data_IF_991260196728
#
_entry.id   IF_991260196728
#
_cell.length_a   1.000
_cell.length_b   1.000
_cell.length_c   1.000
_cell.angle_alpha   90.00
_cell.angle_beta   90.00
_cell.angle_gamma   90.00
#
_symmetry.space_group_name_H-M   'P 1'
#
loop_
_entity.id
_entity.type
_entity.pdbx_description
1 polymer ?
#
# COMPACT_ATOMS: atom_id res chain seq x y z
N UNK A 1 -18.42 14.74 -16.24
CA UNK A 1 -17.75 15.44 -15.30
C UNK A 1 -17.67 14.57 -13.96
N UNK A 2 -16.80 14.79 -13.33
CA UNK A 2 -16.16 14.01 -12.01
C UNK A 2 -15.67 13.17 -12.27
N UNK A 3 -14.06 13.50 -12.49
CA UNK A 3 -12.56 12.66 -12.70
C UNK A 3 -12.15 12.76 -11.19
N UNK A 4 -12.61 12.77 -9.58
CA UNK A 4 -11.92 13.31 -8.66
C UNK A 4 -11.26 11.64 -8.25
N UNK A 5 -9.75 10.88 -8.87
CA UNK A 5 -8.99 10.62 -7.58
C UNK A 5 -7.60 10.20 -7.71
N UNK A 6 -7.00 10.74 -7.68
CA UNK A 6 -5.22 10.06 -6.58
C UNK A 6 -4.00 9.93 -8.03
N UNK A 7 -3.25 10.23 -8.32
CA UNK A 7 -2.18 10.15 -8.90
C UNK A 7 -1.49 9.18 -8.17
N UNK A 8 -1.27 8.76 -7.15
CA UNK A 8 -0.26 8.15 -6.65
C UNK A 8 -0.78 6.20 -6.15
N UNK A 9 0.30 5.48 -6.94
CA UNK A 9 -0.19 4.54 -6.20
C UNK A 9 -0.05 4.05 -4.62
N UNK A 10 -1.21 4.12 -3.53
CA UNK A 10 -0.72 2.86 -2.85
C UNK A 10 -0.93 1.74 -3.22
N UNK A 11 0.09 0.75 -2.37
CA UNK A 11 0.33 -1.01 -2.59
C UNK A 11 -1.38 -1.28 -2.45
N UNK A 12 -2.54 -0.93 -2.79
CA UNK A 12 -4.13 -1.39 -2.81
C UNK A 12 -4.92 -0.17 -2.88
N UNK A 13 -4.91 0.09 -4.52
CA UNK A 13 -5.97 0.67 -4.95
C UNK A 13 -7.29 0.46 -4.96
N UNK A 14 -7.96 0.71 -3.50
CA UNK A 14 -9.34 0.18 -3.27
C UNK A 14 -10.47 1.68 -4.35
N UNK A 15 -11.89 0.72 -4.88
CA UNK A 15 -12.33 1.59 -4.98
C UNK A 15 -13.69 0.86 -4.38
N UNK A 16 -14.69 2.02 -3.76
CA UNK A 16 -15.16 1.72 -2.63
C UNK A 16 -17.25 1.59 -3.27
N UNK A 17 -18.20 0.81 -2.96
CA UNK A 17 -19.42 0.49 -3.06
C UNK A 17 -20.32 0.46 -4.36
N UNK A 18 -20.83 -0.48 -4.27
CA UNK A 18 -22.14 -0.70 -5.34
C UNK A 18 -23.32 -0.18 -3.96
N UNK A 19 -24.10 0.41 -4.31
CA UNK A 19 -25.61 0.46 -3.17
C UNK A 19 -26.25 -0.80 -3.53
N UNK A 20 -26.95 -1.47 -2.50
CA UNK A 20 -27.87 -2.89 -1.96
C UNK A 20 -29.53 -2.26 -3.37
N UNK A 21 -29.39 -2.70 -4.09
CA UNK A 21 -31.11 -3.04 -4.77
C UNK A 21 -31.59 -4.53 -3.59
N UNK A 22 -32.23 -4.35 -3.07
CA UNK A 22 -33.39 -5.15 -2.38
C UNK A 22 -34.09 -5.96 -3.58
N UNK A 23 -33.97 -7.14 -3.91
CA UNK A 23 -34.27 -8.16 -4.07
C UNK A 23 -33.63 -9.70 -4.24
N UNK A 24 -34.32 -10.55 -3.55
CA UNK A 24 -33.51 -11.93 -3.65
C UNK A 24 -33.76 -13.38 -4.68
N UNK A 25 -33.14 -13.93 -5.05
CA UNK A 25 -33.53 -15.20 -5.42
C UNK A 25 -33.38 -15.27 -6.82
N UNK A 26 -32.19 -14.51 -7.94
CA UNK A 26 -32.15 -15.17 -8.89
C UNK A 26 -30.62 -15.45 -8.93
N UNK A 27 -29.50 -15.75 -9.71
CA UNK A 27 -28.17 -15.87 -10.34
C UNK A 27 -28.00 -14.46 -11.18
N UNK A 28 -27.60 -13.35 -10.17
CA UNK A 28 -27.60 -12.24 -10.82
C UNK A 28 -26.06 -11.66 -11.75
N UNK A 29 -26.43 -11.67 -12.66
CA UNK A 29 -25.26 -11.32 -14.06
C UNK A 29 -25.30 -9.59 -13.61
N UNK A 30 -23.63 -9.44 -13.51
CA UNK A 30 -23.14 -8.18 -13.34
C UNK A 30 -22.35 -8.07 -14.55
N UNK A 31 -23.15 -6.78 -15.86
CA UNK A 31 -22.92 -6.95 -16.69
C UNK A 31 -21.39 -5.35 -16.45
N UNK A 32 -20.39 -6.06 -16.23
CA UNK A 32 -19.23 -5.03 -16.26
C UNK A 32 -18.92 -4.56 -18.21
N UNK A 33 -18.51 -3.00 -18.00
CA UNK A 33 -18.14 -2.25 -19.22
C UNK A 33 -16.83 -1.75 -18.28
N UNK A 34 -15.84 -2.42 -19.89
CA UNK A 34 -14.68 -1.60 -19.76
C UNK A 34 -14.39 -0.59 -20.70
N UNK A 35 -14.02 0.34 -20.45
CA UNK A 35 -13.55 1.51 -21.14
C UNK A 35 -11.90 2.15 -20.80
N UNK A 36 -11.10 1.63 -21.58
CA UNK A 36 -9.90 1.65 -20.93
C UNK A 36 -8.59 1.68 -22.25
N UNK A 37 -7.35 1.99 -21.85
CA UNK A 37 -6.30 2.23 -23.00
C UNK A 37 -5.27 1.66 -22.35
N UNK A 38 -5.06 0.05 -22.18
CA UNK A 38 -4.13 -0.66 -21.49
C UNK A 38 -2.61 -0.46 -22.03
N UNK A 39 -1.69 0.03 -21.87
CA UNK A 39 -0.21 0.92 -22.29
C UNK A 39 1.04 -0.40 -21.89
N UNK A 40 1.62 -0.17 -22.55
CA UNK A 40 3.02 -1.32 -23.09
C UNK A 40 4.06 -0.64 -21.96
N UNK A 41 4.32 -0.66 -21.19
CA UNK A 41 5.62 -0.47 -20.77
C UNK A 41 6.20 -1.92 -19.97
N UNK A 42 6.89 -3.29 -20.32
CA UNK A 42 6.37 -4.17 -19.77
C UNK A 42 5.52 -5.13 -19.87
N UNK A 43 5.82 -6.30 -20.63
CA UNK A 43 4.67 -7.46 -20.54
C UNK A 43 3.41 -7.36 -19.41
N UNK A 44 2.48 -7.06 -19.68
CA UNK A 44 2.22 -7.86 -18.21
C UNK A 44 0.70 -8.78 -19.02
N UNK A 45 1.51 -10.08 -18.99
CA UNK A 45 0.95 -10.76 -19.58
C UNK A 45 -0.29 -11.44 -18.50
N UNK A 46 -0.97 -10.87 -17.53
CA UNK A 46 -2.37 -10.57 -17.00
C UNK A 46 -2.73 -9.91 -16.10
N UNK A 47 -3.69 -9.17 -16.66
CA UNK A 47 -4.71 -7.75 -16.05
C UNK A 47 -6.05 -8.44 -15.62
N UNK A 48 -6.34 -8.87 -14.00
CA UNK A 48 -7.12 -9.21 -14.00
C UNK A 48 -7.74 -7.91 -12.73
N UNK A 49 -9.59 -8.27 -12.62
CA UNK A 49 -10.04 -7.12 -11.60
C UNK A 49 -10.73 -8.21 -10.93
N UNK A 50 -10.94 -7.81 -9.69
CA UNK A 50 -11.13 -8.56 -8.43
C UNK A 50 -12.13 -7.36 -8.12
N UNK A 51 -13.91 -8.34 -7.43
CA UNK A 51 -14.57 -7.74 -7.02
C UNK A 51 -14.44 -8.47 -5.75
N UNK A 52 -14.71 -7.70 -4.06
CA UNK A 52 -14.68 -8.39 -3.12
C UNK A 52 -15.42 -7.76 -1.74
N UNK A 53 -16.50 -8.38 -1.12
CA UNK A 53 -16.94 -7.95 -0.03
C UNK A 53 -16.67 -8.40 1.30
N UNK A 54 -16.44 -7.28 1.74
CA UNK A 54 -15.89 -7.56 3.22
C UNK A 54 -17.14 -7.36 4.15
N UNK A 55 -17.62 -8.75 4.77
CA UNK A 55 -18.44 -8.95 5.92
C UNK A 55 -17.83 -8.13 6.83
N UNK A 56 -18.28 -7.02 7.02
CA UNK A 56 -17.97 -6.51 8.35
C UNK A 56 -19.20 -6.82 9.84
N UNK A 57 -18.23 -7.27 10.18
CA UNK A 57 -19.23 -7.06 11.53
C UNK A 57 -19.74 -5.67 12.09
N UNK A 58 -20.63 -5.44 12.41
CA UNK A 58 -21.25 -4.10 13.10
C UNK A 58 -20.96 -4.61 14.60
N UNK A 59 -19.99 -3.67 14.77
CA UNK A 59 -19.50 -3.78 16.48
C UNK A 59 -20.66 -3.29 16.92
N UNK A 60 -21.62 -4.18 17.89
CA UNK A 60 -21.97 -3.79 18.98
C UNK A 60 -21.67 -3.64 19.88
N UNK A 61 -22.02 -1.96 20.49
CA UNK A 61 -21.32 -1.20 21.52
C UNK A 61 -21.52 -2.04 22.74
N UNK A 62 -20.74 -2.64 23.26
CA UNK A 62 -20.91 -2.85 24.93
C UNK A 62 -19.68 -2.43 25.30
N UNK A 63 -19.74 -1.54 26.30
CA UNK A 63 -18.87 -1.30 27.15
C UNK A 63 -18.17 -2.09 28.06
N UNK A 64 -17.03 -2.57 27.86
CA UNK A 64 -15.89 -3.26 28.70
C UNK A 64 -14.68 -2.81 28.63
N UNK A 65 -14.81 -2.18 29.49
CA UNK A 65 -12.97 -1.76 30.26
C UNK A 65 -11.91 -2.69 29.75
N UNK A 66 -10.84 -2.30 29.49
CA UNK A 66 -9.80 -3.16 29.40
C UNK A 66 -9.04 -4.08 30.38
N UNK A 67 -9.07 -5.12 30.09
CA UNK A 67 -8.42 -5.91 31.32
C UNK A 67 -7.42 -5.54 30.90
N UNK A 68 -6.34 -4.97 31.73
CA UNK A 68 -4.57 -4.92 31.29
C UNK A 68 -3.69 -5.35 32.37
N UNK A 69 -3.28 -6.54 31.72
CA UNK A 69 -2.07 -7.68 32.52
C UNK A 69 -1.01 -6.41 32.87
N UNK A 70 -0.59 -5.73 33.55
CA UNK A 70 0.36 -4.71 33.89
C UNK A 70 1.69 -5.85 34.38
N UNK A 71 2.25 -6.45 33.28
CA UNK A 71 4.09 -6.03 33.80
C UNK A 71 4.55 -5.20 33.57
N UNK A 72 5.10 -4.91 34.54
CA UNK A 72 6.37 -3.62 35.50
C UNK A 72 7.17 -4.66 35.61
N UNK A 73 7.59 -3.82 33.88
CA UNK A 73 9.21 -3.69 33.98
C UNK A 73 9.70 -2.81 34.19
N UNK A 74 10.60 -2.33 35.54
CA UNK A 74 10.89 -1.17 36.10
C UNK A 74 12.59 -1.42 35.70
N UNK A 75 13.01 -0.35 34.96
CA UNK A 75 13.94 -0.24 34.38
C UNK A 75 14.43 1.39 35.16
N UNK A 76 15.02 0.90 36.85
CA UNK A 76 15.89 2.22 37.56
C UNK A 76 16.92 2.48 36.73
N UNK A 77 16.52 3.57 35.73
CA UNK A 77 17.82 4.32 35.51
C UNK A 77 17.73 5.60 36.98
N UNK A 78 18.86 5.78 37.71
CA UNK A 78 19.45 6.52 38.28
C UNK A 78 20.91 6.59 38.57
N UNK A 79 21.61 6.92 38.35
CA UNK A 79 22.72 7.76 39.09
C UNK A 79 23.29 9.31 38.22
N UNK A 80 22.83 10.24 38.66
CA UNK A 80 23.39 11.83 38.38
C UNK A 80 24.60 11.49 38.58
N UNK A 81 25.36 12.41 37.71
CA UNK A 81 26.77 12.84 37.87
C UNK A 81 27.37 13.79 38.85
N UNK A 82 27.97 13.63 40.23
CA UNK A 82 28.24 15.14 40.80
C UNK A 82 29.70 14.92 40.92
N UNK A 83 30.62 15.75 40.52
CA UNK A 83 31.60 16.49 40.96
C UNK A 83 32.49 15.79 42.04
N UNK A 84 34.05 15.84 41.60
CA UNK A 84 35.19 15.74 42.39
C UNK A 84 34.87 16.85 43.42
N UNK A 85 35.82 16.39 44.91
CA UNK A 85 36.56 17.76 45.52
C UNK A 85 37.78 17.26 45.17
N UNK A 86 38.73 18.14 44.92
CA UNK A 86 40.33 18.23 44.42
C UNK A 86 41.16 17.89 46.01
N UNK A 87 42.68 17.93 45.70
CA UNK A 87 43.17 16.92 46.57
C UNK A 87 43.94 17.56 47.84
N UNK A 88 44.44 16.55 49.00
CA UNK A 88 45.66 16.61 49.92
C UNK A 88 46.58 15.87 50.25
N UNK A 89 47.75 15.34 49.88
CA UNK A 89 48.21 14.92 49.63
C UNK A 89 49.30 14.65 48.63
N UNK A 90 50.37 15.25 49.17
CA UNK A 90 51.90 15.18 48.52
C UNK A 90 52.11 13.63 48.75
N UNK A 91 53.25 12.63 48.14
CA UNK A 91 54.17 11.87 48.26
C UNK A 91 54.81 11.28 47.55
N UNK A 92 55.75 12.10 46.65
CA UNK A 92 56.33 11.77 45.35
C UNK A 92 57.28 10.42 45.76
N UNK A 93 56.71 9.22 44.76
CA UNK A 93 57.88 7.60 44.80
C UNK A 93 56.63 7.46 43.02
N UNK A 94 57.75 7.24 42.70
CA UNK A 94 57.92 6.42 41.15
C UNK A 94 57.33 5.60 40.78
N UNK A 95 55.74 5.66 40.90
CA UNK A 95 54.87 4.94 40.33
C UNK A 95 54.92 3.69 38.87
N UNK A 96 55.58 2.89 38.68
CA UNK A 96 55.70 2.25 37.87
C UNK A 96 54.35 2.20 37.06
N UNK A 97 54.11 2.41 35.85
CA UNK A 97 52.66 2.70 35.11
C UNK A 97 52.29 1.06 34.75
N UNK A 98 51.53 0.59 35.62
CA UNK A 98 51.17 -0.71 35.49
C UNK A 98 50.20 -0.53 34.48
N UNK A 99 50.61 -1.46 33.20
CA UNK A 99 49.57 -2.08 32.14
C UNK A 99 48.24 -2.62 32.13
N UNK A 100 48.09 -2.73 33.63
CA UNK A 100 46.44 -3.87 34.27
C UNK A 100 45.88 -2.38 33.93
N UNK A 101 44.64 -3.29 33.52
CA UNK A 101 43.19 -2.07 32.95
C UNK A 101 42.70 -2.10 34.39
N UNK A 102 41.94 -0.84 34.19
CA UNK A 102 41.27 -0.68 35.26
C UNK A 102 40.15 -1.99 35.82
N UNK A 103 39.85 -2.32 37.05
CA UNK A 103 38.95 -3.31 37.07
C UNK A 103 37.85 -2.79 36.94
N UNK A 104 36.49 -3.24 36.48
CA UNK A 104 35.46 -3.19 36.59
C UNK A 104 34.48 -4.19 36.29
N UNK A 105 33.21 -4.60 36.87
CA UNK A 105 32.55 -5.67 36.35
C UNK A 105 32.62 -5.91 34.81
N UNK A 106 32.52 -5.00 34.32
CA UNK A 106 31.91 -4.60 32.85
C UNK A 106 33.53 -5.73 32.08
N UNK A 107 34.69 -4.60 32.23
CA UNK A 107 36.07 -5.19 31.58
C UNK A 107 36.73 -6.98 32.04
N UNK A 108 35.60 -7.05 33.40
CA UNK A 108 35.94 -8.44 33.61
C UNK A 108 34.89 -9.49 33.29
N UNK A 109 33.82 -9.39 32.50
CA UNK A 109 33.24 -9.79 31.65
C UNK A 109 32.38 -10.31 32.99
N UNK A 110 32.20 -10.06 34.00
CA UNK A 110 31.20 -10.39 35.36
C UNK A 110 29.99 -9.79 35.45
N UNK A 111 29.32 -9.18 34.64
CA UNK A 111 28.05 -9.14 34.45
C UNK A 111 27.05 -9.62 34.82
N UNK A 112 26.22 -9.71 35.61
CA UNK A 112 24.75 -10.88 35.73
C UNK A 112 24.49 -10.64 34.67
N UNK A 113 24.16 -12.11 34.79
CA UNK A 113 24.04 -13.09 33.23
C UNK A 113 22.60 -13.54 33.45
N UNK A 114 21.52 -13.70 32.89
CA UNK A 114 20.55 -14.89 33.15
C UNK A 114 21.04 -15.89 32.19
N UNK A 115 21.19 -17.20 32.57
CA UNK A 115 21.76 -18.10 31.61
C UNK A 115 20.23 -19.05 31.89
N UNK A 116 19.51 -19.50 30.93
CA UNK A 116 18.42 -19.99 30.95
C UNK A 116 18.74 -21.08 30.04
N UNK A 117 18.50 -22.18 31.20
CA UNK A 117 18.82 -23.73 31.12
C UNK A 117 17.93 -24.41 30.42
N UNK A 118 17.55 -24.32 29.02
CA UNK A 118 16.58 -24.74 28.31
C UNK A 118 16.11 -26.64 28.80
N UNK A 119 15.54 -26.74 29.54
CA UNK A 119 15.57 -28.14 29.73
C UNK A 119 13.69 -28.67 29.23
N UNK A 120 13.83 -30.13 28.49
CA UNK A 120 13.22 -30.55 27.74
C UNK A 120 11.68 -30.13 28.18
N UNK A 121 11.55 -30.53 29.74
CA UNK A 121 10.49 -30.29 30.28
C UNK A 121 9.57 -28.68 30.06
N UNK A 122 10.52 -27.46 30.30
CA UNK A 122 10.03 -25.91 30.15
C UNK A 122 9.50 -26.03 28.66
N UNK A 123 10.44 -26.56 27.48
CA UNK A 123 10.25 -26.25 26.27
C UNK A 123 9.22 -27.07 25.77
N UNK A 124 8.62 -27.87 26.36
CA UNK A 124 7.45 -28.78 25.70
C UNK A 124 5.95 -27.98 26.63
N UNK A 125 6.19 -27.67 27.66
CA UNK A 125 5.03 -26.77 28.46
C UNK A 125 4.77 -25.39 27.29
N UNK A 126 6.44 -24.84 27.37
CA UNK A 126 6.05 -23.56 26.19
C UNK A 126 4.99 -23.93 24.37
N UNK A 127 5.58 -24.69 24.03
CA UNK A 127 5.37 -25.43 23.12
C UNK A 127 3.36 -25.51 23.20
N UNK A 128 3.32 -26.22 24.43
CA UNK A 128 1.91 -26.60 24.23
C UNK A 128 0.80 -25.13 25.09
N UNK A 129 1.27 -24.08 25.27
CA UNK A 129 0.78 -23.20 25.93
C UNK A 129 0.97 -21.96 24.59
N UNK A 130 1.78 -22.14 23.47
CA UNK A 130 1.53 -21.34 22.29
C UNK A 130 0.69 -21.94 21.35
N UNK A 131 0.66 -23.66 21.49
CA UNK A 131 -0.48 -24.27 20.32
C UNK A 131 -1.91 -23.71 21.21
N UNK A 132 -2.35 -23.93 22.39
CA UNK A 132 -3.42 -23.51 23.39
C UNK A 132 -3.66 -22.17 22.37
N UNK A 133 -2.76 -21.01 22.36
CA UNK A 133 -3.28 -19.95 22.30
C UNK A 133 -3.28 -19.74 20.39
N UNK A 134 -2.67 -20.08 20.07
CA UNK A 134 -2.22 -20.21 18.25
C UNK A 134 -3.87 -21.32 17.55
N UNK A 135 -3.53 -22.29 17.93
CA UNK A 135 -5.43 -22.81 17.60
C UNK A 135 -6.24 -21.90 17.09
N UNK A 136 -7.13 -21.32 18.45
CA UNK A 136 -8.60 -20.65 18.32
C UNK A 136 -8.12 -19.25 17.52
N UNK A 137 -7.00 -18.68 17.84
CA UNK A 137 -6.69 -17.36 16.76
C UNK A 137 -6.48 -18.15 14.95
N UNK A 138 -5.92 -19.15 14.95
CA UNK A 138 -5.88 -19.59 13.24
C UNK A 138 -7.50 -20.14 12.84
N UNK A 139 -8.08 -20.23 14.49
CA UNK A 139 -9.33 -21.14 13.60
C UNK A 139 -10.33 -20.04 13.43
N UNK A 140 -10.37 -18.69 13.99
CA UNK A 140 -10.87 -17.68 14.22
C UNK A 140 -10.29 -17.20 13.01
N UNK A 141 -9.57 -16.75 12.16
CA UNK A 141 -8.59 -16.03 11.00
C UNK A 141 -9.23 -17.08 9.74
N UNK A 142 -8.98 -18.71 9.77
CA UNK A 142 -9.69 -19.09 8.45
C UNK A 142 -10.85 -18.90 8.38
N UNK A 143 -11.67 -18.75 9.42
CA UNK A 143 -13.38 -18.64 9.47
C UNK A 143 -13.85 -17.32 8.86
N UNK A 144 -13.18 -16.28 9.40
CA UNK A 144 -12.73 -15.02 8.96
C UNK A 144 -12.70 -15.00 7.27
N UNK A 145 -11.47 -15.39 7.20
CA UNK A 145 -11.25 -15.62 5.59
C UNK A 145 -12.13 -16.20 4.53
N UNK A 146 -12.76 -17.29 5.06
CA UNK A 146 -13.56 -18.10 4.06
C UNK A 146 -14.95 -17.37 3.95
N UNK A 147 -15.54 -16.57 4.87
CA UNK A 147 -16.62 -15.93 4.70
C UNK A 147 -16.71 -14.26 3.02
N UNK A 148 -15.17 -14.57 2.92
CA UNK A 148 -15.27 -13.14 1.97
C UNK A 148 -16.13 -13.73 0.29
N UNK A 149 -16.29 -12.89 0.11
CA UNK A 149 -16.71 -13.20 -0.84
C UNK A 149 -16.09 -12.32 -2.46
N UNK A 150 -15.16 -12.85 -3.50
CA UNK A 150 -14.52 -12.39 -4.24
C UNK A 150 -14.61 -13.01 -5.51
N UNK A 151 -14.95 -12.16 -6.58
CA UNK A 151 -14.88 -12.37 -8.14
C UNK A 151 -13.63 -12.30 -8.60
N UNK A 152 -13.00 -12.90 -9.09
CA UNK A 152 -11.91 -12.49 -10.18
C UNK A 152 -11.94 -12.61 -11.59
N UNK A 153 -11.94 -11.45 -12.68
CA UNK A 153 -12.32 -11.39 -14.00
C UNK A 153 -10.88 -11.05 -14.44
N UNK A 154 -10.38 -11.99 -15.57
CA UNK A 154 -9.49 -11.94 -16.36
C UNK A 154 -9.64 -11.62 -17.78
N UNK A 155 -9.77 -9.83 -17.98
CA UNK A 155 -10.07 -9.14 -18.96
C UNK A 155 -8.75 -8.38 -20.33
N UNK A 156 -7.51 -9.20 -19.57
CA UNK A 156 -6.47 -8.46 -21.51
C UNK A 156 -6.37 -9.48 -22.62
N UNK A 157 -6.99 -10.75 -22.37
CA UNK A 157 -6.89 -11.67 -23.29
C UNK A 157 -8.37 -11.28 -24.40
N UNK A 158 -9.62 -11.40 -23.67
CA UNK A 158 -10.69 -11.62 -23.90
C UNK A 158 -11.51 -9.98 -24.31
N UNK A 159 -10.80 -9.13 -24.32
CA UNK A 159 -10.80 -7.37 -24.58
C UNK A 159 -10.33 -7.41 -25.72
N UNK A 160 -9.01 -7.68 -26.06
CA UNK A 160 -8.34 -7.63 -27.42
C UNK A 160 -9.09 -8.50 -28.94
N UNK A 161 -9.25 -7.58 -29.62
CA UNK A 161 -9.64 -8.56 -30.29
C UNK A 161 -9.06 -9.28 -31.26
N UNK A 162 -9.36 -10.75 -31.53
CA UNK A 162 -8.56 -11.96 -32.22
C UNK A 162 -7.79 -11.30 -33.52
N UNK A 163 -7.91 -10.54 -34.40
CA UNK A 163 -6.93 -9.42 -35.29
C UNK A 163 -5.80 -8.93 -34.60
N UNK A 164 -5.76 -8.60 -33.55
CA UNK A 164 -4.56 -7.94 -32.62
C UNK A 164 -4.24 -8.49 -31.74
N UNK A 165 -4.61 -9.84 -31.58
CA UNK A 165 -4.24 -10.89 -30.54
C UNK A 165 -2.38 -11.25 -30.62
N UNK A 166 -2.21 -11.43 -31.66
CA UNK A 166 -0.67 -10.87 -31.85
C UNK A 166 0.65 -9.69 -31.10
N UNK A 167 -0.40 -8.87 -32.00
CA UNK A 167 -0.12 -7.37 -31.90
C UNK A 167 -1.10 -6.56 -31.11
N UNK A 168 -0.55 -6.78 -29.38
CA UNK A 168 -1.73 -5.82 -28.67
C UNK A 168 -1.18 -4.85 -27.97
N UNK A 169 0.05 -4.52 -28.37
CA UNK A 169 0.73 -3.01 -28.39
C UNK A 169 0.43 -2.30 -29.34
N UNK A 170 0.06 -2.92 -30.25
CA UNK A 170 -0.71 -1.70 -31.33
C UNK A 170 -2.24 -1.16 -31.30
N UNK A 171 -2.87 -2.58 -31.17
CA UNK A 171 -4.17 -1.98 -30.96
C UNK A 171 -4.79 -1.23 -29.15
N UNK A 172 -3.33 -1.25 -28.19
CA UNK A 172 -3.52 -0.19 -27.27
C UNK A 172 -2.95 1.17 -27.85
N UNK A 173 -1.76 1.10 -28.55
CA UNK A 173 -1.72 2.62 -28.94
C UNK A 173 -2.68 3.22 -29.59
N UNK A 174 -3.29 2.39 -30.68
CA UNK A 174 -4.30 3.50 -31.69
C UNK A 174 -5.35 3.99 -30.79
N UNK A 175 -5.96 5.26 -30.87
CA UNK A 175 -6.75 6.37 -30.54
C UNK A 175 -7.92 5.86 -31.47
N UNK A 176 -7.77 5.14 -32.87
CA UNK A 176 -9.25 4.81 -33.46
C UNK A 176 -9.82 3.76 -33.49
N UNK A 177 -9.39 2.86 -32.77
CA UNK A 177 -10.19 1.99 -32.23
C UNK A 177 -10.70 1.70 -30.76
N UNK A 178 -12.12 1.40 -30.99
CA UNK A 178 -12.83 1.27 -30.11
C UNK A 178 -12.41 0.42 -28.91
N UNK A 179 -12.38 0.48 -27.61
CA UNK A 179 -11.88 -0.32 -26.13
C UNK A 179 -12.59 -0.58 -25.46
N UNK A 180 -14.22 -0.56 -26.08
CA UNK A 180 -14.97 -0.77 -25.01
C UNK A 180 -15.02 -2.52 -25.22
N UNK A 181 -15.17 -3.44 -24.19
CA UNK A 181 -15.33 -4.51 -23.71
C UNK A 181 -15.83 -4.74 -22.33
N UNK A 182 -17.59 -5.42 -23.49
CA UNK A 182 -18.60 -6.32 -22.12
C UNK A 182 -17.96 -7.58 -21.29
N UNK A 183 -17.92 -7.86 -20.40
CA UNK A 183 -17.58 -9.09 -19.83
C UNK A 183 -19.33 -9.16 -18.73
N UNK A 184 -19.65 -10.40 -19.02
CA UNK A 184 -20.44 -10.65 -18.09
C UNK A 184 -20.08 -11.42 -16.87
N UNK A 185 -19.90 -11.18 -15.73
CA UNK A 185 -19.54 -11.69 -14.14
C UNK A 185 -20.42 -12.47 -13.20
N UNK A 186 -20.53 -13.88 -12.92
CA UNK A 186 -21.19 -14.72 -12.77
C UNK A 186 -21.39 -14.28 -10.62
N UNK A 187 -21.93 -13.98 -10.45
CA UNK A 187 -22.03 -13.56 -8.79
C UNK A 187 -22.89 -14.59 -8.03
N UNK A 188 -21.92 -16.02 -7.72
CA UNK A 188 -22.40 -16.87 -6.94
C UNK A 188 -22.64 -17.07 -5.78
N UNK A 189 -22.46 -15.87 -4.98
CA UNK A 189 -23.17 -15.69 -3.50
C UNK A 189 -23.42 -14.24 -2.95
N UNK A 190 -24.07 -13.99 -2.44
CA UNK A 190 -24.59 -12.88 -1.62
C UNK A 190 -23.47 -11.65 -1.37
N UNK A 191 -23.11 -10.80 -1.99
CA UNK A 191 -21.98 -9.69 -1.97
C UNK A 191 -22.51 -8.99 -0.59
N UNK A 192 -22.34 -8.78 0.72
CA UNK A 192 -23.13 -7.92 1.60
C UNK A 192 -21.88 -6.43 1.42
N UNK A 193 -22.62 -5.28 1.14
CA UNK A 193 -22.19 -3.83 1.24
C UNK A 193 -21.30 -3.60 2.41
N UNK A 194 -20.22 -3.25 2.35
CA UNK A 194 -18.92 -2.51 1.58
C UNK A 194 -18.71 -3.50 0.55
N UNK A 195 -18.54 -3.55 -0.79
CA UNK A 195 -18.44 -4.25 -1.89
C UNK A 195 -16.98 -3.57 -1.98
N UNK A 196 -15.79 -3.64 -3.21
CA UNK A 196 -15.16 -3.10 -2.83
C UNK A 196 -14.35 -3.60 -4.39
N UNK A 197 -13.53 -2.75 -5.01
CA UNK A 197 -13.66 -3.47 -6.69
C UNK A 197 -12.00 -2.52 -6.66
N UNK A 198 -11.07 -3.64 -7.28
CA UNK A 198 -9.68 -3.66 -7.27
C UNK A 198 -9.27 -4.12 -8.86
N UNK A 199 -8.06 -3.68 -9.42
CA UNK A 199 -7.19 -3.83 -10.27
C UNK A 199 -6.42 -4.39 -9.89
N UNK A 200 -5.91 -5.74 -10.50
CA UNK A 200 -4.69 -6.50 -10.55
C UNK A 200 -3.75 -5.85 -11.75
N UNK A 201 -2.66 -6.44 -11.77
CA UNK A 201 -1.62 -5.95 -12.34
C UNK A 201 -0.70 -6.95 -12.41
N UNK A 202 0.04 -7.85 -13.26
CA UNK A 202 1.14 -8.79 -13.43
C UNK A 202 2.15 -8.39 -14.16
N UNK A 203 3.12 -8.83 -13.58
CA UNK A 203 4.79 -8.47 -14.15
C UNK A 203 4.93 -7.28 -14.45
N UNK A 204 4.24 -6.80 -13.90
CA UNK A 204 4.72 -5.11 -13.24
C UNK A 204 5.24 -4.64 -11.85
N UNK A 205 7.10 -4.77 -12.42
CA UNK A 205 7.67 -4.34 -11.16
C UNK A 205 7.43 -2.93 -10.37
N UNK A 206 6.47 -2.65 -9.29
CA UNK A 206 6.86 -2.03 -8.94
C UNK A 206 7.69 -1.80 -7.75
N UNK A 207 7.53 -2.63 -7.12
CA UNK A 207 9.01 -2.68 -6.19
C UNK A 207 10.21 -2.64 -6.78
N UNK A 208 10.59 -2.16 -8.45
CA UNK A 208 12.01 -2.13 -8.59
C UNK A 208 12.57 -1.06 -8.15
N UNK A 209 14.17 -0.93 -7.73
CA UNK A 209 14.63 0.07 -7.23
C UNK A 209 14.26 1.51 -7.63
N UNK A 210 14.44 1.23 -9.33
CA UNK A 210 15.00 2.61 -10.00
C UNK A 210 13.11 3.10 -9.73
N UNK A 211 12.41 2.60 -10.10
CA UNK A 211 10.93 2.61 -10.17
C UNK A 211 10.28 3.23 -8.77
N UNK A 212 10.61 2.94 -7.69
CA UNK A 212 10.26 3.28 -6.64
C UNK A 212 10.88 4.80 -6.07
N UNK A 213 12.47 4.73 -6.35
CA UNK A 213 13.04 5.89 -5.95
C UNK A 213 12.16 7.37 -7.11
N UNK A 214 11.84 6.59 -8.52
CA UNK A 214 11.43 7.48 -9.46
C UNK A 214 10.02 8.66 -8.94
N UNK A 215 10.00 9.29 -8.41
CA UNK A 215 9.39 10.58 -7.69
C UNK A 215 9.84 11.29 -6.89
N UNK A 216 9.06 12.47 -6.85
CA UNK A 216 9.83 13.42 -5.54
C UNK A 216 8.83 13.70 -4.77
N UNK A 217 8.57 12.87 -3.74
CA UNK A 217 7.91 13.69 -1.95
C UNK A 217 7.87 14.96 -1.95
N UNK A 218 9.16 15.84 -2.30
CA UNK A 218 8.92 17.16 -1.50
C UNK A 218 7.80 17.93 -2.48
N UNK A 219 8.11 18.05 -3.62
CA UNK A 219 7.22 18.41 -5.61
C UNK A 219 6.09 18.23 -4.63
N UNK A 220 5.62 16.59 -4.53
CA UNK A 220 4.02 16.31 -3.98
C UNK A 220 3.44 16.67 -2.98
N UNK A 221 4.18 17.41 -2.12
CA UNK A 221 3.85 17.96 -0.96
C UNK A 221 3.48 19.78 -0.90
N UNK A 222 4.35 20.29 -1.78
CA UNK A 222 4.31 21.78 -2.17
C UNK A 222 4.78 22.07 -3.18
N UNK A 223 3.97 23.34 -3.33
CA UNK A 223 4.32 23.91 -4.75
C UNK A 223 5.95 24.32 -4.33
N UNK A 224 6.13 25.08 -3.95
CA UNK A 224 7.29 25.74 -3.44
C UNK A 224 8.86 24.93 -4.07
N UNK A 225 8.63 23.29 -3.95
CA UNK A 225 9.25 22.30 -4.37
C UNK A 225 9.27 21.89 -5.48
N UNK A 226 8.24 22.28 -6.55
CA UNK A 226 8.05 22.01 -7.99
C UNK A 226 9.11 21.63 -8.79
N UNK A 227 10.43 22.15 -8.52
CA UNK A 227 11.50 22.36 -9.42
C UNK A 227 12.87 21.09 -8.47
N UNK A 228 12.02 20.24 -7.92
CA UNK A 228 13.05 19.26 -7.39
C UNK A 228 12.48 18.01 -7.79
N UNK A 229 13.50 17.58 -8.67
CA UNK A 229 13.08 16.67 -9.64
C UNK A 229 14.58 15.70 -9.57
N UNK A 230 15.54 15.42 -8.96
CA UNK A 230 16.76 15.25 -8.90
C UNK A 230 16.44 13.49 -8.91
N UNK A 231 15.66 12.79 -8.03
CA UNK A 231 15.20 11.33 -8.50
C UNK A 231 14.34 11.06 -9.43
N UNK A 232 13.62 11.66 -10.66
CA UNK A 232 12.66 11.80 -11.07
C UNK A 232 13.06 11.32 -12.74
N UNK A 233 14.53 11.29 -12.69
CA UNK A 233 14.58 10.48 -14.20
C UNK A 233 13.65 9.34 -14.74
N UNK A 234 13.87 9.05 -16.10
CA UNK A 234 13.95 9.87 -17.30
C UNK A 234 12.58 11.11 -17.21
N UNK A 235 11.77 10.68 -16.31
CA UNK A 235 10.42 11.84 -16.52
C UNK A 235 10.21 13.05 -15.59
N UNK A 236 11.26 13.64 -15.41
CA UNK A 236 11.42 14.92 -14.46
C UNK A 236 11.26 16.12 -15.51
N UNK A 237 11.33 16.03 -16.84
CA UNK A 237 11.31 17.41 -17.58
C UNK A 237 11.24 17.43 -18.60
N UNK A 238 10.78 18.32 -19.01
CA UNK A 238 10.14 18.12 -21.06
C UNK A 238 10.87 19.52 -21.62
N UNK A 239 10.77 19.91 -22.76
CA UNK A 239 10.81 21.29 -23.79
C UNK A 239 10.21 22.49 -22.91
N UNK A 240 9.22 22.04 -22.32
CA UNK A 240 8.26 23.06 -21.49
C UNK A 240 8.70 23.23 -20.12
N UNK A 241 9.23 22.93 -19.71
CA UNK A 241 10.04 22.71 -18.12
C UNK A 241 9.52 22.07 -17.34
N UNK A 242 10.05 21.80 -15.85
CA UNK A 242 9.63 20.71 -15.17
C UNK A 242 8.22 19.69 -15.46
N UNK A 243 8.44 18.72 -15.16
CA UNK A 243 7.02 17.91 -14.83
C UNK A 243 6.80 17.69 -13.80
N UNK A 244 5.61 18.17 -13.56
CA UNK A 244 4.16 17.61 -12.19
C UNK A 244 3.35 17.20 -12.65
N UNK A 245 2.83 16.16 -11.84
CA UNK A 245 4.37 15.14 -11.10
C UNK A 245 5.36 14.80 -11.97
N UNK A 246 6.36 14.63 -11.20
CA UNK A 246 7.71 14.05 -12.01
C UNK A 246 7.56 12.76 -11.62
N UNK A 247 8.25 11.84 -12.66
CA UNK A 247 9.08 10.29 -12.29
C UNK A 247 8.02 9.53 -12.92
N UNK A 248 8.61 7.81 -12.67
CA UNK A 248 7.63 6.43 -13.70
C UNK A 248 6.64 6.78 -12.98
N UNK A 249 6.19 6.33 -11.63
CA UNK A 249 5.14 5.88 -10.76
C UNK A 249 4.21 6.82 -11.15
N UNK A 250 4.04 8.17 -11.19
CA UNK A 250 3.38 8.92 -11.62
C UNK A 250 3.01 8.82 -13.24
N UNK A 251 3.95 8.66 -14.16
CA UNK A 251 4.00 8.29 -15.44
C UNK A 251 3.55 7.02 -16.13
N UNK A 252 3.77 6.30 -15.40
CA UNK A 252 3.01 5.05 -15.51
C UNK A 252 1.65 4.47 -15.52
N UNK A 253 0.52 5.75 -14.39
CA UNK A 253 -0.70 5.54 -13.55
C UNK A 253 -1.46 5.14 -14.84
N UNK A 254 -2.24 3.74 -13.71
CA UNK A 254 -3.29 3.12 -14.67
C UNK A 254 -4.16 4.23 -15.04
N UNK A 255 -4.89 3.94 -16.03
CA UNK A 255 -5.90 4.70 -16.71
C UNK A 255 -7.15 3.77 -17.31
N UNK A 256 -7.67 2.52 -17.05
CA UNK A 256 -8.76 1.98 -17.22
C UNK A 256 -10.30 2.41 -16.07
N UNK A 257 -11.47 2.79 -17.02
CA UNK A 257 -11.91 3.20 -16.29
C UNK A 257 -13.36 1.66 -16.18
N UNK A 258 -13.94 2.15 -15.24
CA UNK A 258 -15.19 0.61 -15.09
C UNK A 258 -16.40 0.94 -14.84
N UNK A 259 -17.39 0.63 -15.82
CA UNK A 259 -18.24 0.42 -15.31
C UNK A 259 -19.41 -0.66 -14.94
N UNK A 260 -20.64 -0.96 -14.08
CA UNK A 260 -21.33 -1.83 -13.69
C UNK A 260 -22.71 -1.55 -13.76
N UNK A 261 -23.45 -2.91 -14.60
CA UNK A 261 -24.79 -2.93 -14.25
C UNK A 261 -25.30 -4.37 -13.96
N UNK A 262 -26.25 -4.15 -13.15
CA UNK A 262 -26.68 -4.82 -12.32
C UNK A 262 -28.32 -5.44 -12.95
N UNK A 263 -28.87 -6.07 -13.59
CA UNK A 263 -30.14 -6.42 -13.93
C UNK A 263 -30.70 -5.28 -14.65
N UNK A 264 -29.79 -4.55 -15.52
CA UNK A 264 -30.11 -3.41 -16.72
C UNK A 264 -30.23 -1.92 -15.80
N UNK A 265 -29.69 -2.41 -14.45
CA UNK A 265 -29.84 -0.88 -13.53
C UNK A 265 -27.57 -0.71 -13.65
N UNK A 266 -27.76 0.77 -13.66
CA UNK A 266 -26.38 1.07 -13.89
C UNK A 266 -25.93 1.32 -12.42
N UNK A 267 -24.60 0.49 -12.09
CA UNK A 267 -24.51 1.02 -10.73
C UNK A 267 -23.02 1.93 -10.70
N UNK A 268 -23.43 2.90 -10.03
CA UNK A 268 -22.15 4.18 -10.10
C UNK A 268 -20.85 3.75 -8.86
N UNK A 269 -19.92 3.71 -9.34
CA UNK A 269 -18.76 3.25 -8.90
C UNK A 269 -18.12 4.74 -7.77
N UNK A 270 -18.36 4.69 -6.45
CA UNK A 270 -17.42 5.81 -6.17
C UNK A 270 -15.82 5.76 -6.05
N UNK A 271 -15.75 6.48 -6.61
CA UNK A 271 -13.90 6.89 -6.64
C UNK A 271 -13.18 7.57 -5.41
N UNK A 272 -14.20 8.39 -4.70
CA UNK A 272 -14.08 9.32 -3.48
C UNK A 272 -13.73 8.64 -2.16
N UNK A 273 -12.63 9.09 -1.39
CA UNK A 273 -12.09 8.42 -0.31
C UNK A 273 -12.04 7.15 -0.33
N UNK A 274 -10.82 6.40 -1.30
CA UNK A 274 -10.50 5.69 -1.54
C UNK A 274 -8.76 5.64 -0.90
N UNK A 275 -8.10 6.62 -1.02
CA UNK A 275 -6.80 6.50 -0.39
C UNK A 275 -6.53 6.70 0.88
N UNK A 276 -5.55 6.73 1.77
CA UNK A 276 -5.53 6.27 2.92
C UNK A 276 -5.72 8.26 3.77
N UNK A 277 -5.71 8.41 4.63
CA UNK A 277 -6.16 9.65 5.14
C UNK A 277 -4.75 10.28 5.71
N UNK A 278 -4.08 9.55 5.72
CA UNK A 278 -2.90 10.47 5.87
C UNK A 278 -2.20 10.45 4.31
N UNK A 279 -2.49 10.07 3.59
CA UNK A 279 -1.91 10.40 1.87
C UNK A 279 -2.95 11.98 1.75
N UNK A 280 -4.02 11.60 1.70
CA UNK A 280 -4.87 12.55 1.20
C UNK A 280 -4.15 13.84 2.59
N UNK A 281 -4.22 14.06 3.28
CA UNK A 281 -3.95 15.01 4.88
C UNK A 281 -2.64 15.91 4.23
N UNK A 282 -1.94 14.89 4.58
CA UNK A 282 -0.78 15.02 4.82
C UNK A 282 0.62 14.71 4.08
N UNK A 283 0.47 14.07 3.23
CA UNK A 283 1.59 13.17 1.89
C UNK A 283 1.24 14.13 0.77
N UNK A 284 0.30 14.47 0.32
CA UNK A 284 -0.25 15.11 -0.86
C UNK A 284 -0.78 16.51 -0.61
N UNK A 285 -0.01 17.75 -1.08
CA UNK A 285 -0.16 18.93 -1.11
C UNK A 285 -2.06 19.15 -2.05
N UNK A 286 -2.55 19.84 -1.32
CA UNK A 286 -3.81 20.43 -2.33
C UNK A 286 -3.54 21.19 -3.00
N UNK A 287 -2.62 22.10 -3.22
CA UNK A 287 -2.21 23.05 -3.85
C UNK A 287 -0.96 22.57 -5.03
N UNK A 288 -0.82 21.80 -4.89
CA UNK A 288 0.16 20.76 -6.13
C UNK A 288 -0.80 20.37 -7.42
N UNK A 289 -0.56 21.07 -8.50
CA UNK A 289 -1.45 20.91 -10.04
C UNK A 289 -0.81 20.40 -11.10
N UNK A 290 -0.67 19.26 -11.79
CA UNK A 290 -0.05 19.09 -12.70
C UNK A 290 0.19 19.67 -13.90
N UNK A 291 1.40 19.88 -14.29
CA UNK A 291 2.06 20.81 -15.04
C UNK A 291 3.28 19.97 -16.50
N UNK A 292 2.79 20.14 -17.92
CA UNK A 292 3.24 19.84 -18.66
C UNK A 292 3.55 18.16 -18.65
N UNK A 293 2.85 17.68 -18.03
CA UNK A 293 2.75 15.91 -18.17
C UNK A 293 2.22 15.55 -19.07
N UNK A 294 3.11 14.48 -19.81
CA UNK A 294 3.25 13.56 -20.47
C UNK A 294 2.95 14.83 -22.24
N UNK A 295 3.10 16.06 -22.11
CA UNK A 295 3.84 17.22 -23.30
C UNK A 295 4.69 16.76 -23.95
N UNK A 296 5.32 15.85 -24.37
CA UNK A 296 6.47 15.44 -25.21
C UNK A 296 5.56 13.79 -25.91
N UNK A 297 6.28 13.51 -26.83
CA UNK A 297 6.28 12.60 -28.13
C UNK A 297 5.88 11.30 -27.05
N UNK A 298 6.42 10.60 -26.20
CA UNK A 298 6.27 9.46 -25.23
C UNK A 298 5.25 10.13 -24.24
N UNK A 299 4.08 9.41 -24.64
CA UNK A 299 2.78 9.11 -23.58
C UNK A 299 2.88 8.26 -22.82
N UNK A 300 3.22 8.14 -21.54
CA UNK A 300 2.80 7.04 -20.55
C UNK A 300 1.35 6.67 -20.23
N UNK A 301 0.92 6.60 -19.06
CA UNK A 301 -0.36 6.06 -18.77
C UNK A 301 -1.76 6.83 -18.82
N UNK A 302 -1.96 7.48 -17.37
CA UNK A 302 -2.81 8.20 -17.83
C UNK A 302 -2.71 9.81 -17.94
N UNK A 303 -3.65 10.39 -18.46
CA UNK A 303 -3.64 11.75 -18.48
C UNK A 303 -4.34 12.63 -17.24
N UNK A 304 -3.48 13.47 -17.01
CA UNK A 304 -3.70 14.38 -15.64
C UNK A 304 -4.63 15.61 -16.05
N UNK A 305 -5.72 16.05 -15.22
CA UNK A 305 -5.87 17.16 -15.59
C UNK A 305 -5.35 18.07 -14.50
N UNK A 306 -5.43 19.60 -15.42
CA UNK A 306 -4.60 20.35 -14.98
C UNK A 306 -5.20 21.46 -13.42
N UNK A 307 -6.61 21.16 -13.92
CA UNK A 307 -7.72 21.62 -13.03
C UNK A 307 -7.46 21.33 -11.80
N UNK A 308 -7.42 19.92 -11.18
CA UNK A 308 -7.35 19.13 -10.23
C UNK A 308 -6.06 19.12 -9.70
N UNK A 309 -5.77 19.14 -8.36
CA UNK A 309 -4.98 18.71 -7.49
C UNK A 309 -4.21 17.42 -7.18
N UNK A 310 -3.34 17.44 -7.18
CA UNK A 310 -2.66 15.83 -7.02
C UNK A 310 -3.31 14.97 -5.82
N UNK A 311 -3.39 15.58 -4.52
CA UNK A 311 -4.28 15.18 -3.31
C UNK A 311 -5.31 14.46 -3.27
#
# INVERSE_FOLDING_TARGET
>A
MDLDLNIWPSNEKMVKMLKPNTEKNNPRCLVFVYTGQIKPQQQTDFISFSVFSKEKREKKNKNKKPFVLETSFSLSSGAEFQMSPNPKGNDDAIRRSSKKPKYSKFTQQELPACKPILTPGWVISTFIVVGVVFIPIGLASLFASQRVVEIVDRYDTECVPQSFGFKKVDFIRRTDTNKTCVRVLNVIKHMKSPVFVYYELDNFYQNHRRYVKSRSDKQLRSRAFEGHTDKCEPEDKTDKGTIVPCGLIAWSMFNDTYGFTVNDKRVEVNKRNIAWKSDKHSKFGSNVYPKNFQSGGLIGGAKLNESIPVS
#
